data_IF_903676275479
#
_entry.id   IF_903676275479
#
_cell.length_a   1.000
_cell.length_b   1.000
_cell.length_c   1.000
_cell.angle_alpha   90.00
_cell.angle_beta   90.00
_cell.angle_gamma   90.00
#
_symmetry.space_group_name_H-M   'P 1'
#
loop_
_entity.id
_entity.type
_entity.pdbx_description
1 polymer ?
#
# COMPACT_ATOMS: atom_id res chain seq x y z
N UNK A 1 26.18 -6.89 -16.78
CA UNK A 1 26.42 -6.57 -15.06
C UNK A 1 24.90 -6.58 -15.25
N UNK A 2 23.84 -8.29 -15.06
CA UNK A 2 22.65 -7.88 -14.76
C UNK A 2 22.14 -7.16 -13.68
N UNK A 3 21.55 -5.84 -13.70
CA UNK A 3 20.99 -5.40 -12.68
C UNK A 3 19.96 -6.20 -12.20
N UNK A 4 19.79 -7.01 -10.94
CA UNK A 4 19.17 -7.97 -9.91
C UNK A 4 17.85 -6.96 -10.15
N UNK A 5 17.28 -6.26 -10.07
CA UNK A 5 15.61 -6.00 -9.77
C UNK A 5 15.17 -6.39 -8.73
N UNK A 6 15.82 -5.96 -7.17
CA UNK A 6 15.78 -6.17 -5.76
C UNK A 6 14.22 -5.84 -5.94
N UNK A 7 13.26 -5.99 -6.03
CA UNK A 7 11.53 -5.87 -5.72
C UNK A 7 11.77 -5.57 -4.52
N UNK A 8 12.62 -4.91 -3.55
CA UNK A 8 12.17 -4.91 -1.75
C UNK A 8 10.76 -5.31 -1.80
N UNK A 9 9.71 -5.80 -1.47
CA UNK A 9 8.38 -5.52 -0.91
C UNK A 9 8.08 -4.33 0.07
N UNK A 10 6.50 -3.55 -0.46
CA UNK A 10 6.66 -2.54 -0.13
C UNK A 10 6.46 -2.38 1.29
N UNK A 11 6.86 -1.45 2.37
CA UNK A 11 6.94 -1.47 3.53
C UNK A 11 5.86 -1.99 4.11
N UNK A 12 5.99 -2.88 5.41
CA UNK A 12 4.56 -2.67 5.88
C UNK A 12 3.97 -1.12 6.30
N UNK A 13 4.64 -0.43 6.76
CA UNK A 13 4.29 0.83 7.49
C UNK A 13 3.87 1.47 5.70
N UNK A 14 3.86 1.11 4.40
CA UNK A 14 2.90 1.90 3.76
C UNK A 14 1.28 1.20 3.47
N UNK A 15 1.40 0.36 4.04
CA UNK A 15 0.26 -0.54 4.32
C UNK A 15 -0.74 0.10 5.74
N UNK A 16 -0.02 0.22 6.31
CA UNK A 16 -0.52 0.78 7.81
C UNK A 16 -0.76 2.20 7.58
N UNK A 17 -0.42 2.98 7.21
CA UNK A 17 -0.73 4.20 6.62
C UNK A 17 -1.90 4.44 5.62
N UNK A 18 -1.67 3.65 4.34
CA UNK A 18 -3.22 3.61 3.76
C UNK A 18 -4.58 3.31 4.66
N UNK A 19 -4.21 2.31 5.45
CA UNK A 19 -5.31 1.86 6.57
C UNK A 19 -5.89 3.00 7.48
N UNK A 20 -4.98 3.61 8.31
CA UNK A 20 -5.54 5.09 9.32
C UNK A 20 -5.81 6.18 8.26
N UNK A 21 -4.96 6.21 6.88
CA UNK A 21 -5.43 7.13 6.52
C UNK A 21 -6.97 7.28 5.73
N UNK A 22 -7.22 5.77 5.21
CA UNK A 22 -8.97 5.38 4.97
C UNK A 22 -9.80 5.62 6.04
N UNK A 23 -9.38 4.82 7.25
CA UNK A 23 -10.36 5.26 8.63
C UNK A 23 -10.55 6.78 8.70
N UNK A 24 -9.86 7.34 8.95
CA UNK A 24 -9.65 8.91 9.30
C UNK A 24 -10.58 9.46 8.02
N UNK A 25 -10.27 9.01 6.78
CA UNK A 25 -10.94 9.94 5.45
C UNK A 25 -12.27 9.70 6.04
N UNK A 26 -12.84 8.63 6.21
CA UNK A 26 -14.00 7.65 6.47
C UNK A 26 -14.79 8.25 7.82
N UNK A 27 -14.42 8.43 8.41
CA UNK A 27 -14.76 8.70 9.90
C UNK A 27 -14.58 10.06 10.43
N UNK A 28 -13.67 10.80 10.01
CA UNK A 28 -13.43 12.10 10.54
C UNK A 28 -13.51 13.13 9.43
N UNK A 29 -12.93 13.25 8.30
CA UNK A 29 -13.18 13.85 7.15
C UNK A 29 -14.26 13.60 6.49
N UNK A 30 -15.23 13.13 5.73
CA UNK A 30 -16.04 12.93 5.21
C UNK A 30 -17.01 13.47 5.87
N UNK A 31 -17.52 13.40 7.13
CA UNK A 31 -18.82 13.69 7.86
C UNK A 31 -18.53 15.65 7.81
N UNK A 32 -17.16 15.97 7.98
CA UNK A 32 -17.14 17.42 7.67
C UNK A 32 -16.70 17.99 6.90
N UNK A 33 -16.58 17.43 5.49
CA UNK A 33 -16.44 18.24 4.51
C UNK A 33 -16.78 16.83 3.41
N UNK A 34 -17.73 16.50 2.94
CA UNK A 34 -18.11 15.38 1.76
C UNK A 34 -17.18 15.58 0.29
N UNK A 35 -16.70 16.55 0.09
CA UNK A 35 -15.61 16.90 -0.68
C UNK A 35 -14.52 16.18 -1.00
N UNK A 36 -13.72 16.57 -0.05
CA UNK A 36 -12.47 16.02 0.46
C UNK A 36 -12.46 14.61 1.13
N UNK A 37 -13.15 14.46 1.67
CA UNK A 37 -13.75 12.96 2.69
C UNK A 37 -13.33 11.67 1.35
N UNK A 38 -14.42 11.77 0.52
CA UNK A 38 -14.51 11.59 -0.57
C UNK A 38 -12.99 11.42 -1.12
N UNK A 39 -12.47 12.17 -1.53
CA UNK A 39 -11.01 12.12 -2.46
C UNK A 39 -10.07 11.51 -1.87
N UNK A 40 -10.11 11.80 -0.26
CA UNK A 40 -9.08 10.94 0.65
C UNK A 40 -9.21 9.31 0.47
N UNK A 41 -10.30 9.20 0.74
CA UNK A 41 -10.97 7.65 0.70
C UNK A 41 -10.47 6.89 -0.20
N UNK A 42 -11.12 7.42 -1.63
CA UNK A 42 -10.27 7.29 -2.28
C UNK A 42 -9.15 6.78 -2.78
N UNK A 43 -8.22 8.14 -2.92
CA UNK A 43 -7.09 7.86 -2.55
C UNK A 43 -6.26 7.01 -1.90
N UNK A 44 -6.91 6.67 -0.63
CA UNK A 44 -6.09 5.85 0.24
C UNK A 44 -6.45 4.39 0.36
N UNK A 45 -7.92 3.99 -0.41
CA UNK A 45 -8.32 2.82 -1.63
C UNK A 45 -7.15 2.91 -2.62
N UNK A 46 -6.90 3.36 -3.38
CA UNK A 46 -6.17 3.01 -4.47
C UNK A 46 -4.42 2.48 -3.75
N UNK A 47 -4.41 3.60 -2.82
CA UNK A 47 -2.83 3.39 -1.59
C UNK A 47 -2.86 2.10 -1.49
N UNK A 48 -4.29 1.65 -0.75
CA UNK A 48 -4.06 0.19 -0.28
C UNK A 48 -4.24 -0.82 -1.39
N UNK A 49 -4.78 -0.78 -2.22
CA UNK A 49 -4.72 -1.59 -3.50
C UNK A 49 -3.15 -1.86 -3.94
N UNK A 50 -2.56 -0.93 -3.91
CA UNK A 50 -1.16 -0.65 -4.80
C UNK A 50 -0.38 -1.25 -3.74
N UNK A 51 -0.63 -1.22 -2.08
CA UNK A 51 0.02 -2.12 -0.99
C UNK A 51 -0.09 -3.46 -0.77
N UNK A 52 -1.24 -4.16 -1.40
CA UNK A 52 -1.82 -5.48 -1.71
C UNK A 52 -1.28 -5.65 -2.89
N UNK A 53 -0.62 -5.49 -3.97
CA UNK A 53 -0.32 -5.98 -5.24
C UNK A 53 1.12 -5.79 -5.39
N UNK A 54 1.79 -4.82 -4.12
CA UNK A 54 3.10 -4.76 -4.25
C UNK A 54 3.26 -5.96 -3.04
N UNK A 55 3.36 -6.27 -2.14
CA UNK A 55 2.90 -7.47 -1.05
C UNK A 55 2.74 -9.19 -1.43
N UNK A 56 2.20 -9.19 -2.98
CA UNK A 56 1.88 -10.43 -3.74
C UNK A 56 3.09 -10.50 -4.55
N UNK A 57 4.49 -9.77 -4.76
CA UNK A 57 5.25 -10.17 -5.43
C UNK A 57 6.18 -10.57 -4.39
N UNK A 58 6.17 -11.86 -4.37
CA UNK A 58 7.50 -12.47 -3.20
C UNK A 58 8.86 -12.40 -3.91
N UNK A 59 9.58 -12.08 -2.90
CA UNK A 59 11.20 -12.21 -3.64
C UNK A 59 11.94 -13.38 -4.30
N UNK A 60 12.01 -13.16 -5.45
CA UNK A 60 12.43 -14.73 -6.67
C UNK A 60 13.52 -15.20 -5.53
N UNK A 61 14.24 -14.75 -4.64
CA UNK A 61 15.55 -14.35 -4.08
C UNK A 61 15.05 -15.97 -3.31
N UNK A 62 14.14 -15.90 -2.35
CA UNK A 62 13.50 -17.04 -1.73
C UNK A 62 13.76 -18.74 -1.96
N UNK A 63 13.52 -18.30 -3.78
CA UNK A 63 13.60 -19.81 -4.48
C UNK A 63 14.80 -20.23 -4.66
N UNK A 64 15.98 -18.95 -4.38
CA UNK A 64 17.49 -19.35 -5.51
C UNK A 64 18.44 -20.17 -3.94
N UNK A 65 17.95 -20.35 -2.83
CA UNK A 65 18.76 -20.72 -1.74
C UNK A 65 18.59 -22.06 -0.96
N UNK A 66 18.01 -23.06 -1.29
CA UNK A 66 17.83 -24.58 -1.69
C UNK A 66 19.55 -25.07 -2.09
N UNK A 67 20.39 -24.95 -1.69
CA UNK A 67 21.90 -25.46 -1.91
C UNK A 67 21.98 -26.49 -1.09
#
# INVERSE_FOLDING_TARGET
MEKQFNIAPLSGGYMITSIVGFLISAFYVYPSSAKWGFALVLFFTLMFVAAMISMTYAPTDFQLKIK
#
